data_IF_284199799362
#
_entry.id   IF_284199799362
#
_cell.length_a   1.000
_cell.length_b   1.000
_cell.length_c   1.000
_cell.angle_alpha   90.00
_cell.angle_beta   90.00
_cell.angle_gamma   90.00
#
_symmetry.space_group_name_H-M   'P 1'
#
loop_
_entity.id
_entity.type
_entity.pdbx_description
1 polymer ?
#
# COMPACT_ATOMS: atom_id res chain seq x y z
N UNK A 1 -9.81 6.29 -4.86
CA UNK A 1 -8.67 6.21 -3.75
C UNK A 1 -8.36 8.27 -4.34
N UNK A 2 -7.75 9.24 -3.48
CA UNK A 2 -7.21 9.76 -3.96
C UNK A 2 -5.80 8.88 -4.37
N UNK A 3 -4.86 9.32 -5.31
CA UNK A 3 -3.36 9.05 -5.63
C UNK A 3 -3.01 10.60 -5.12
N UNK A 4 -1.38 10.92 -5.30
CA UNK A 4 -0.75 9.31 -4.46
C UNK A 4 -1.07 9.43 -2.73
N UNK A 5 -0.79 7.92 -2.61
CA UNK A 5 -0.94 7.29 -1.40
C UNK A 5 -0.15 6.28 -1.02
N UNK A 6 0.41 5.61 0.11
CA UNK A 6 1.03 5.07 0.47
C UNK A 6 0.09 3.41 0.83
N UNK A 7 0.79 2.44 0.54
CA UNK A 7 0.37 1.33 -0.13
C UNK A 7 1.41 -0.07 0.48
N UNK A 8 0.96 -1.16 0.70
CA UNK A 8 1.77 -2.38 0.70
C UNK A 8 1.14 -3.20 -0.34
N UNK A 9 2.07 -3.49 -1.29
CA UNK A 9 2.26 -4.37 -2.17
C UNK A 9 2.49 -5.75 -2.33
N UNK A 10 1.23 -6.68 -2.48
CA UNK A 10 2.08 -8.15 -2.38
C UNK A 10 1.90 -7.87 -4.10
N UNK A 11 3.24 -9.12 -4.62
CA UNK A 11 3.53 -9.37 -6.04
C UNK A 11 3.24 -11.12 -5.98
N UNK A 12 2.12 -11.98 -6.79
CA UNK A 12 2.33 -13.13 -6.50
C UNK A 12 3.73 -13.84 -7.09
N UNK A 13 4.26 -13.13 -8.12
CA UNK A 13 5.85 -13.56 -8.55
C UNK A 13 6.88 -13.64 -7.41
N UNK A 14 6.59 -12.90 -6.37
CA UNK A 14 7.66 -12.15 -5.76
C UNK A 14 7.27 -13.18 -4.17
N UNK A 15 8.04 -14.43 -3.96
CA UNK A 15 8.06 -14.84 -2.89
C UNK A 15 7.25 -14.83 -1.23
N UNK A 16 5.99 -14.62 -1.90
CA UNK A 16 5.37 -13.99 -0.50
C UNK A 16 5.55 -12.73 0.27
N UNK A 17 5.93 -11.77 -0.02
CA UNK A 17 6.58 -10.38 0.50
C UNK A 17 6.06 -9.39 0.27
N UNK A 18 5.19 -8.69 1.25
CA UNK A 18 5.08 -7.48 0.77
C UNK A 18 5.77 -6.31 1.02
N UNK A 19 5.87 -5.78 -0.61
CA UNK A 19 6.57 -4.35 -0.08
C UNK A 19 6.19 -2.97 0.09
N UNK A 20 6.54 -2.01 1.20
CA UNK A 20 6.02 -0.72 0.66
C UNK A 20 6.06 0.24 -0.25
N UNK A 21 5.07 0.95 -1.02
CA UNK A 21 5.16 1.90 -1.74
C UNK A 21 4.39 2.96 -1.91
N UNK A 22 4.64 3.32 -2.68
CA UNK A 22 3.93 5.17 -2.81
C UNK A 22 2.74 5.02 -4.29
N UNK A 23 1.77 4.49 -4.44
CA UNK A 23 0.60 4.55 -5.34
C UNK A 23 0.27 5.45 -6.26
N UNK A 24 1.01 5.44 -7.21
CA UNK A 24 0.82 7.19 -7.91
C UNK A 24 0.01 7.43 -8.97
N UNK A 25 -0.44 5.81 -9.88
CA UNK A 25 -1.14 6.52 -10.48
C UNK A 25 -2.36 4.91 -10.96
N UNK A 26 -3.44 4.66 -10.85
CA UNK A 26 -3.95 3.42 -11.76
C UNK A 26 -4.74 4.02 -13.18
N UNK A 27 -3.75 2.79 -13.82
CA UNK A 27 -3.86 3.19 -15.31
C UNK A 27 -4.68 1.65 -15.54
N UNK A 28 -5.00 1.55 -17.28
CA UNK A 28 -5.44 0.40 -17.91
C UNK A 28 -4.87 -0.66 -17.00
N UNK A 29 -5.28 -1.52 -16.24
CA UNK A 29 -4.54 -2.98 -16.29
C UNK A 29 -2.87 -2.87 -15.45
N UNK A 30 -2.26 -1.23 -15.22
CA UNK A 30 -1.32 -1.61 -14.06
C UNK A 30 -1.69 0.17 -13.21
N UNK A 31 -1.13 -0.63 -11.62
CA UNK A 31 -0.67 0.02 -10.89
C UNK A 31 0.59 1.03 -11.08
N UNK A 32 0.71 2.13 -11.01
CA UNK A 32 2.31 3.06 -11.54
C UNK A 32 2.53 3.36 -9.85
N UNK A 33 3.89 3.23 -9.45
CA UNK A 33 4.24 3.11 -8.53
C UNK A 33 5.52 3.23 -8.03
N UNK A 34 6.21 4.16 -6.94
CA UNK A 34 7.16 4.41 -6.74
C UNK A 34 7.79 2.89 -5.24
N UNK A 35 8.32 1.71 -5.87
CA UNK A 35 8.92 0.96 -4.45
C UNK A 35 10.07 1.34 -4.02
N UNK A 36 10.33 1.21 -2.80
CA UNK A 36 11.38 0.85 -2.11
C UNK A 36 12.48 -0.03 -2.59
N UNK A 37 13.42 -0.16 -3.13
CA UNK A 37 14.60 -1.16 -3.22
C UNK A 37 15.37 -0.81 -2.41
N UNK A 38 16.47 -1.91 -2.21
CA UNK A 38 17.85 -1.57 -1.95
C UNK A 38 18.98 -0.73 -2.32
N UNK A 39 18.98 -0.51 -3.74
CA UNK A 39 19.66 1.09 -4.35
C UNK A 39 18.69 2.10 -4.34
N UNK A 40 17.75 2.19 -3.61
CA UNK A 40 16.58 3.32 -3.67
C UNK A 40 15.14 3.23 -4.06
N UNK A 41 14.62 4.34 -4.45
CA UNK A 41 13.15 4.58 -4.84
C UNK A 41 13.05 4.13 -6.59
N UNK A 42 11.99 3.43 -6.55
CA UNK A 42 12.40 3.41 -8.27
C UNK A 42 11.00 3.35 -8.36
N UNK A 43 10.65 3.64 -9.63
CA UNK A 43 9.34 3.71 -10.55
C UNK A 43 9.03 2.58 -10.87
N UNK A 44 7.74 1.95 -11.20
CA UNK A 44 7.42 0.91 -11.53
C UNK A 44 6.06 0.54 -12.08
N UNK A 45 5.86 -0.23 -12.92
CA UNK A 45 4.35 -0.21 -13.35
C UNK A 45 4.30 -1.84 -13.07
N UNK A 46 3.46 -2.04 -12.38
CA UNK A 46 2.77 -3.16 -11.48
C UNK A 46 1.54 -4.34 -12.49
N UNK A 47 1.48 -5.03 -12.95
CA UNK A 47 0.07 -5.61 -13.49
C UNK A 47 -0.75 -5.77 -12.65
N UNK A 48 -1.59 -5.48 -12.99
CA UNK A 48 -3.52 -5.90 -11.40
C UNK A 48 -3.29 -6.96 -11.14
N UNK A 49 -3.29 -7.73 -12.66
CA UNK A 49 -3.93 -9.20 -12.50
C UNK A 49 -2.80 -9.83 -11.53
N UNK A 50 -1.22 -9.79 -11.22
CA UNK A 50 -0.77 -10.59 -10.50
C UNK A 50 -0.27 -8.90 -9.09
N UNK A 51 -0.91 -8.31 -9.51
CA UNK A 51 -0.67 -7.27 -8.13
C UNK A 51 -1.71 -6.88 -7.12
N UNK A 52 -1.35 -7.46 -5.64
CA UNK A 52 -2.31 -6.84 -4.82
C UNK A 52 -2.06 -5.69 -4.07
N UNK A 53 -3.12 -4.17 -3.73
CA UNK A 53 -2.32 -3.25 -2.80
C UNK A 53 -3.58 -2.90 -2.01
N UNK A 54 -2.85 -2.80 -0.87
CA UNK A 54 -3.44 -2.53 0.39
C UNK A 54 -3.20 -0.94 0.86
N UNK A 55 -4.34 0.13 0.66
CA UNK A 55 -3.50 1.12 1.64
C UNK A 55 -3.20 0.77 3.15
N UNK A 56 -2.57 2.19 3.49
CA UNK A 56 -1.98 1.92 5.14
C UNK A 56 -2.79 2.47 5.80
N UNK A 57 -3.55 3.58 5.70
CA UNK A 57 -3.76 4.56 6.18
C UNK A 57 -4.96 3.68 7.43
N UNK A 58 -4.26 2.80 8.53
CA UNK A 58 -5.26 2.41 9.33
C UNK A 58 -5.84 3.65 10.03
N UNK A 59 -7.48 4.12 10.20
CA UNK A 59 -8.29 4.78 11.03
C UNK A 59 -8.51 3.73 12.23
N UNK A 60 -7.63 4.37 12.85
CA UNK A 60 -8.16 4.02 14.44
C UNK A 60 -8.92 5.04 14.62
N UNK A 61 -10.38 4.24 14.97
CA UNK A 61 -11.58 4.78 16.06
C UNK A 61 -10.69 5.16 16.87
N UNK A 62 -10.11 6.15 18.09
CA UNK A 62 -10.33 5.93 19.64
C UNK A 62 -11.29 5.14 20.05
N UNK A 63 -11.04 3.95 21.10
CA UNK A 63 -12.22 3.33 21.46
C UNK A 63 -11.93 4.51 22.41
N UNK A 64 -12.82 5.47 23.29
CA UNK A 64 -13.02 6.05 24.50
C UNK A 64 -13.42 5.16 25.60
N UNK A 65 -12.39 4.65 26.15
CA UNK A 65 -12.60 3.95 27.58
C UNK A 65 -12.33 5.14 28.78
N UNK A 66 -13.96 5.33 29.01
CA UNK A 66 -14.34 5.80 30.04
C UNK A 66 -14.74 4.72 31.02
N UNK A 67 -13.32 4.91 32.08
CA UNK A 67 -13.55 4.07 33.49
C UNK A 67 -14.58 4.80 34.11
N UNK A 68 -15.73 4.40 34.67
CA UNK A 68 -16.34 4.82 35.49
C UNK A 68 -16.13 4.47 36.93
N UNK A 69 -16.19 5.63 36.96
CA UNK A 69 -15.69 5.91 38.57
C UNK A 69 -15.99 5.03 39.65
N UNK A 70 -15.49 4.69 40.88
CA UNK A 70 -15.85 4.28 41.94
C UNK A 70 -15.04 4.67 42.90
#
# INVERSE_FOLDING_TARGET
METPTDVLIYIDQITGEAKRARLLAIGNGYYEVNLQTAGGMRRALMPVAKTFVFATEVEIEPTLVTEVER
#
